data_IF_264435602860
#
_entry.id   IF_264435602860
#
_cell.length_a   1.000
_cell.length_b   1.000
_cell.length_c   1.000
_cell.angle_alpha   90.00
_cell.angle_beta   90.00
_cell.angle_gamma   90.00
#
_symmetry.space_group_name_H-M   'P 1'
#
loop_
_entity.id
_entity.type
_entity.pdbx_description
1 polymer ?
#
# COMPACT_ATOMS: atom_id res chain seq x y z
N UNK A 1 -10.03 -13.46 3.60
CA UNK A 1 -10.30 -12.22 3.33
C UNK A 1 -9.11 -11.54 2.41
N UNK A 2 -9.51 -10.70 1.24
CA UNK A 2 -8.58 -10.09 0.47
C UNK A 2 -8.34 -8.71 1.16
N UNK A 3 -6.71 -8.63 0.94
CA UNK A 3 -6.08 -7.29 1.51
C UNK A 3 -6.03 -6.70 -0.04
N UNK A 4 -6.68 -5.31 0.32
CA UNK A 4 -6.99 -3.87 -0.53
C UNK A 4 -5.25 -3.29 -0.35
N UNK A 5 -4.84 -2.91 -1.59
CA UNK A 5 -3.74 -2.25 -1.87
C UNK A 5 -4.15 -0.68 -2.22
N UNK A 6 -4.24 0.23 -1.34
CA UNK A 6 -4.68 1.56 -1.50
C UNK A 6 -3.47 2.26 -1.87
N UNK A 7 -2.44 1.65 -2.19
CA UNK A 7 -0.85 2.90 -2.88
C UNK A 7 -1.49 3.99 -3.73
N UNK A 8 -1.95 3.40 -4.62
CA UNK A 8 -2.27 4.62 -5.59
C UNK A 8 -2.70 5.78 -4.95
N UNK A 9 -4.21 5.42 -4.34
CA UNK A 9 -4.75 6.77 -2.99
C UNK A 9 -3.93 7.46 -3.01
N UNK A 10 -3.11 7.29 -1.93
CA UNK A 10 -2.03 7.35 -0.74
C UNK A 10 -0.94 8.51 -1.94
N UNK A 11 -0.89 7.85 -3.02
CA UNK A 11 0.06 8.60 -3.66
C UNK A 11 -0.25 9.71 -4.18
N UNK A 12 -2.21 9.38 -4.76
CA UNK A 12 -2.03 10.67 -5.53
C UNK A 12 -2.98 12.13 -4.40
N UNK A 13 -3.01 11.36 -3.11
CA UNK A 13 -3.26 12.48 -1.90
C UNK A 13 -1.93 13.41 -1.95
N UNK A 14 -0.90 12.68 -2.30
CA UNK A 14 0.82 13.06 -1.98
C UNK A 14 1.10 13.80 -3.03
N UNK A 15 0.68 13.26 -3.95
CA UNK A 15 0.80 13.99 -5.45
C UNK A 15 2.72 13.68 -5.46
N UNK A 16 2.47 12.51 -5.44
CA UNK A 16 3.53 11.59 -5.76
C UNK A 16 3.99 10.93 -7.03
N UNK A 17 4.57 10.53 -7.94
CA UNK A 17 4.98 9.65 -9.33
C UNK A 17 5.26 8.63 -8.81
N UNK A 18 4.91 7.86 -9.75
CA UNK A 18 5.35 6.34 -9.55
C UNK A 18 6.82 6.08 -9.84
N UNK A 19 7.33 6.95 -10.87
CA UNK A 19 8.71 6.97 -11.01
C UNK A 19 10.02 7.32 -9.96
N UNK A 20 9.31 8.04 -9.26
CA UNK A 20 10.37 8.77 -8.21
C UNK A 20 9.83 7.94 -7.04
N UNK A 21 8.86 7.43 -6.38
CA UNK A 21 8.57 6.32 -5.16
C UNK A 21 9.59 5.28 -5.75
N UNK A 22 9.34 5.16 -7.02
CA UNK A 22 9.83 3.67 -7.12
C UNK A 22 11.84 3.26 -7.39
N UNK A 23 11.99 5.01 -7.44
CA UNK A 23 13.40 5.06 -7.58
C UNK A 23 14.03 4.92 -5.96
N UNK A 24 12.76 5.60 -5.48
CA UNK A 24 13.37 5.65 -4.00
C UNK A 24 13.64 4.01 -3.16
N UNK A 25 12.54 3.82 -3.41
CA UNK A 25 12.37 2.23 -3.11
C UNK A 25 13.11 1.21 -3.69
N UNK A 26 13.56 1.27 -4.88
CA UNK A 26 14.70 0.56 -5.10
C UNK A 26 14.57 -0.65 -6.25
N UNK A 27 13.21 -0.21 -6.70
CA UNK A 27 12.32 -1.42 -7.06
C UNK A 27 12.18 -0.47 -9.12
N UNK A 28 11.73 -1.57 -9.69
CA UNK A 28 11.32 -1.03 -11.02
C UNK A 28 9.65 -0.50 -11.27
N UNK A 29 9.43 0.45 -11.90
CA UNK A 29 8.41 1.21 -12.02
C UNK A 29 7.10 -0.30 -12.56
N UNK A 30 7.69 -1.56 -12.96
CA UNK A 30 6.64 -2.10 -13.63
C UNK A 30 6.23 -3.08 -12.37
N UNK A 31 7.60 -3.53 -11.18
CA UNK A 31 7.17 -3.69 -9.81
C UNK A 31 6.25 -3.23 -8.71
N UNK A 32 6.09 -1.37 -9.14
CA UNK A 32 5.74 -1.00 -8.17
C UNK A 32 4.36 -0.79 -8.54
N UNK A 33 4.10 -1.15 -10.00
CA UNK A 33 2.67 -1.09 -10.35
C UNK A 33 1.75 -2.20 -10.29
N UNK A 34 2.94 -3.15 -10.32
CA UNK A 34 2.01 -4.27 -9.93
C UNK A 34 1.51 -3.93 -8.18
N UNK A 35 2.34 -3.48 -7.55
CA UNK A 35 2.11 -3.69 -6.37
C UNK A 35 0.84 -2.71 -6.01
N UNK A 36 0.84 -1.60 -6.50
CA UNK A 36 -0.37 -0.69 -6.45
C UNK A 36 -1.58 -1.66 -7.08
N UNK A 37 -1.53 -2.15 -8.06
CA UNK A 37 -2.73 -2.89 -8.21
C UNK A 37 -3.40 -4.09 -7.18
N UNK A 38 -2.52 -4.65 -6.13
CA UNK A 38 -2.61 -5.63 -5.41
C UNK A 38 -2.58 -7.02 -6.12
N UNK A 39 -1.67 -6.62 -7.20
CA UNK A 39 -0.98 -8.41 -7.77
C UNK A 39 0.36 -8.41 -7.40
N UNK A 40 0.54 -8.47 -6.33
CA UNK A 40 1.69 -9.24 -5.52
C UNK A 40 1.17 -9.93 -4.20
N UNK A 41 1.66 -11.32 -3.95
CA UNK A 41 1.31 -12.02 -3.18
C UNK A 41 1.69 -11.34 -1.75
N UNK A 42 2.92 -10.81 -1.77
CA UNK A 42 3.22 -10.16 -0.07
C UNK A 42 4.32 -8.34 -0.57
N UNK A 43 4.45 -8.04 0.44
CA UNK A 43 5.70 -7.13 0.19
C UNK A 43 6.48 -7.18 1.59
N UNK A 44 7.85 -6.73 1.30
CA UNK A 44 8.83 -6.94 2.45
C UNK A 44 8.53 -5.76 3.17
N UNK A 45 8.88 -5.85 4.56
CA UNK A 45 8.81 -4.92 5.42
C UNK A 45 9.26 -3.62 5.38
N UNK A 46 10.55 -3.87 4.72
CA UNK A 46 11.43 -3.04 4.42
C UNK A 46 11.63 -2.13 3.18
N UNK A 47 10.88 -2.97 2.40
CA UNK A 47 9.67 -2.09 0.99
C UNK A 47 8.98 -1.10 1.72
N UNK A 48 8.32 -1.87 2.22
CA UNK A 48 6.46 -1.41 2.99
C UNK A 48 7.14 0.09 3.68
N UNK A 49 8.14 -0.19 4.42
CA UNK A 49 9.03 1.17 5.51
C UNK A 49 9.42 2.41 4.43
N UNK A 50 10.01 1.83 3.57
CA UNK A 50 10.72 3.25 2.21
C UNK A 50 9.61 3.81 1.48
N UNK A 51 8.48 2.94 1.61
CA UNK A 51 7.37 3.44 0.89
C UNK A 51 6.35 4.49 1.83
N UNK A 52 6.53 3.80 3.25
CA UNK A 52 5.76 5.27 4.00
C UNK A 52 6.45 5.92 4.58
N UNK A 53 8.28 5.57 4.42
CA UNK A 53 8.63 6.85 4.20
C UNK A 53 8.38 8.07 3.60
N UNK A 54 8.73 7.70 2.52
CA UNK A 54 8.26 8.62 1.26
C UNK A 54 7.24 8.97 1.11
N UNK A 55 6.10 8.59 1.91
CA UNK A 55 4.78 9.41 1.43
C UNK A 55 4.29 10.02 2.61
N UNK A 56 5.21 8.87 3.94
CA UNK A 56 4.82 9.96 5.00
C UNK A 56 3.71 9.32 5.80
N UNK A 57 3.66 8.14 5.33
CA UNK A 57 2.51 7.61 5.78
C UNK A 57 2.32 6.63 6.63
N UNK A 58 1.42 5.83 6.93
CA UNK A 58 1.43 4.44 7.57
C UNK A 58 1.09 3.44 7.15
N UNK A 59 1.65 2.39 7.58
CA UNK A 59 1.29 0.91 6.58
C UNK A 59 -0.03 0.86 6.14
N UNK A 60 -1.10 1.02 7.33
CA UNK A 60 -2.47 1.12 8.10
C UNK A 60 -2.91 1.90 6.54
N UNK A 61 -2.25 3.15 5.98
CA UNK A 61 -2.88 3.86 4.92
C UNK A 61 -2.85 2.92 4.08
N UNK A 62 -2.20 2.67 3.67
CA UNK A 62 -1.32 1.70 1.98
C UNK A 62 -2.34 0.30 2.01
N UNK A 63 -2.14 -0.47 3.53
CA UNK A 63 -2.79 -1.88 2.88
C UNK A 63 -4.29 -1.84 4.07
N UNK A 64 -5.14 -2.45 3.22
CA UNK A 64 -6.81 -2.30 4.12
C UNK A 64 -7.05 -3.89 3.87
N UNK A 65 -7.86 -4.30 5.02
CA UNK A 65 -8.83 -5.63 4.54
C UNK A 65 -10.24 -5.34 4.08
N UNK A 66 -10.49 -5.96 3.15
CA UNK A 66 -11.74 -5.84 2.29
C UNK A 66 -12.71 -6.35 2.89
N UNK A 67 -13.96 -5.71 3.12
CA UNK A 67 -14.88 -6.22 4.26
C UNK A 67 -16.45 -6.01 3.35
N UNK A 68 -17.30 -6.91 4.08
CA UNK A 68 -18.14 -7.09 3.08
C UNK A 68 -19.80 -6.16 3.86
N UNK A 69 -20.12 -5.57 2.76
CA UNK A 69 -21.00 -4.42 3.16
C UNK A 69 -22.23 -4.90 4.36
N UNK A 70 -21.78 -3.73 5.62
CA UNK A 70 -22.58 -4.33 6.59
C UNK A 70 -22.25 -5.53 7.87
N UNK A 71 -20.94 -5.81 7.04
CA UNK A 71 -20.48 -7.00 8.38
C UNK A 71 -19.84 -5.62 9.42
N UNK A 72 -20.14 -6.13 10.50
CA UNK A 72 -19.73 -5.06 11.43
C UNK A 72 -18.30 -5.89 11.53
N UNK A 73 -17.31 -4.81 12.10
CA UNK A 73 -15.86 -5.23 12.52
C UNK A 73 -15.88 -6.22 13.58
N UNK A 74 -15.34 -6.97 13.95
CA UNK A 74 -15.17 -8.24 15.26
C UNK A 74 -14.72 -6.79 16.13
N UNK A 75 -14.55 -7.12 17.50
CA UNK A 75 -13.97 -6.32 18.80
C UNK A 75 -12.99 -6.60 18.86
N UNK A 76 -12.52 -5.72 18.60
CA UNK A 76 -10.64 -5.79 18.00
C UNK A 76 -10.28 -6.22 19.44
N UNK A 77 -9.81 -7.14 19.13
CA UNK A 77 -9.11 -6.81 19.56
C UNK A 77 -8.12 -6.69 20.06
N UNK A 78 -7.69 -6.14 19.94
CA UNK A 78 -7.13 -5.69 20.65
C UNK A 78 -6.11 -5.67 20.21
#
# INVERSE_FOLDING_TARGET
>A
MPILVKLAVVMAERNVKSKDLAAHVGITEANLSLLKQGKVKGVRFETLEKICEFLDCEPGDILRIERRSGQAAPVSRS
#
